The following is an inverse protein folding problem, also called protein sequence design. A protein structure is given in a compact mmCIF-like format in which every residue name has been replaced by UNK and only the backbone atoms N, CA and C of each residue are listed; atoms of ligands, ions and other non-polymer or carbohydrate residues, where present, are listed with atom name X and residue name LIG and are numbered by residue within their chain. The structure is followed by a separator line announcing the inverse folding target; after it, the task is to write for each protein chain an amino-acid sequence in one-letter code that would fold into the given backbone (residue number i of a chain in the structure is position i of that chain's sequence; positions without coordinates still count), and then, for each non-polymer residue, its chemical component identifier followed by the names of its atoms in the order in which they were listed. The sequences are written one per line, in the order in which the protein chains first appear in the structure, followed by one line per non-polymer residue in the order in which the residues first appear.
data_IF_683005398141
#
_entry.id   IF_683005398141
#
_cell.length_a   1.000
_cell.length_b   1.000
_cell.length_c   1.000
_cell.angle_alpha   90.00
_cell.angle_beta   90.00
_cell.angle_gamma   90.00
#
_symmetry.space_group_name_H-M   'P 1'
#
loop_
_entity.id
_entity.type
_entity.pdbx_description
1 polymer ?
#
# COMPACT_ATOMS: atom_id res chain seq x y z
N UNK A 1 -5.66 -16.42 -11.11
CA UNK A 1 -4.81 -15.64 -12.20
C UNK A 1 -5.06 -16.43 -13.40
N UNK A 2 -4.51 -15.88 -14.71
CA UNK A 2 -5.07 -16.94 -16.14
C UNK A 2 -4.78 -17.94 -15.95
N UNK A 3 -4.58 -18.54 -14.81
CA UNK A 3 -4.70 -20.12 -15.15
C UNK A 3 -6.16 -20.94 -14.55
N UNK A 4 -6.67 -19.80 -14.47
CA UNK A 4 -8.22 -19.93 -13.18
C UNK A 4 -7.96 -20.63 -11.59
N UNK A 5 -6.84 -20.65 -11.58
CA UNK A 5 -6.96 -20.75 -9.89
C UNK A 5 -6.96 -19.42 -9.02
N UNK A 6 -7.76 -19.53 -7.85
CA UNK A 6 -7.65 -18.35 -6.80
C UNK A 6 -7.47 -18.10 -5.61
N UNK A 7 -6.75 -17.95 -4.67
CA UNK A 7 -6.21 -18.36 -3.16
C UNK A 7 -6.36 -17.03 -2.63
N UNK A 8 -6.57 -17.32 -1.22
CA UNK A 8 -6.93 -15.61 -0.22
C UNK A 8 -5.63 -15.18 0.79
N UNK A 9 -5.80 -14.26 0.40
CA UNK A 9 -4.40 -13.71 0.85
C UNK A 9 -4.55 -12.44 1.94
N UNK A 10 -3.67 -12.18 2.70
CA UNK A 10 -3.23 -11.08 3.58
C UNK A 10 -3.09 -9.65 2.99
N UNK A 11 -1.99 -9.87 2.29
CA UNK A 11 -1.33 -9.13 1.30
C UNK A 11 -0.72 -9.74 0.22
N UNK A 12 -0.63 -9.13 -0.87
CA UNK A 12 -0.70 -9.79 -2.02
C UNK A 12 0.31 -8.44 -3.37
N UNK A 13 0.67 -9.00 -4.11
CA UNK A 13 1.12 -8.10 -5.14
C UNK A 13 1.49 -8.62 -6.46
N UNK A 14 1.14 -8.23 -7.42
CA UNK A 14 1.01 -9.16 -9.17
C UNK A 14 1.67 -8.07 -9.97
N UNK A 15 2.26 -8.65 -10.89
CA UNK A 15 3.09 -7.97 -11.65
C UNK A 15 4.57 -7.74 -11.77
N UNK A 16 5.03 -6.55 -12.35
CA UNK A 16 6.23 -6.12 -12.18
C UNK A 16 7.16 -6.00 -10.89
N UNK A 17 8.16 -6.14 -10.74
CA UNK A 17 8.81 -6.10 -8.87
C UNK A 17 7.86 -6.85 -8.28
N UNK A 18 6.97 -8.07 -8.26
CA UNK A 18 5.53 -8.59 -7.45
C UNK A 18 6.75 -9.34 -6.53
N UNK A 19 7.94 -10.52 -6.73
CA UNK A 19 8.46 -10.69 -5.99
C UNK A 19 9.77 -9.97 -5.22
N UNK A 20 9.95 -8.98 -5.00
CA UNK A 20 10.29 -7.63 -4.46
C UNK A 20 9.12 -7.28 -3.37
N UNK A 21 8.32 -6.94 -3.89
CA UNK A 21 7.11 -6.62 -3.22
C UNK A 21 6.26 -7.12 -2.57
N UNK A 22 6.36 -8.80 -2.48
CA UNK A 22 6.50 -9.62 -1.29
C UNK A 22 7.06 -10.03 -0.30
N UNK A 23 8.29 -9.91 -1.06
CA UNK A 23 9.46 -10.15 0.00
C UNK A 23 9.06 -8.85 1.31
N UNK A 24 9.34 -7.70 0.45
CA UNK A 24 9.06 -6.42 1.68
C UNK A 24 8.22 -6.62 2.49
N UNK A 25 6.71 -6.82 1.83
CA UNK A 25 5.47 -7.29 2.78
C UNK A 25 5.46 -8.39 3.58
N UNK A 26 6.05 -9.97 3.20
CA UNK A 26 6.65 -10.50 4.06
C UNK A 26 7.04 -9.99 5.73
N UNK A 27 8.45 -9.17 5.48
CA UNK A 27 9.22 -8.37 6.41
C UNK A 27 8.14 -7.67 7.35
N UNK A 28 7.52 -6.64 6.41
CA UNK A 28 6.99 -5.71 7.22
C UNK A 28 5.45 -5.78 7.97
N UNK A 29 4.28 -7.00 7.06
CA UNK A 29 3.10 -7.48 7.62
C UNK A 29 3.40 -8.17 8.46
N UNK A 30 3.39 -7.87 9.90
CA UNK A 30 3.76 -8.41 11.08
C UNK A 30 2.42 -9.18 12.33
N UNK A 31 1.27 -8.52 11.74
CA UNK A 31 0.00 -8.78 12.33
C UNK A 31 -0.77 -9.60 11.36
N UNK A 32 -1.65 -10.46 12.15
CA UNK A 32 -3.08 -11.31 11.73
C UNK A 32 -3.81 -10.26 10.96
N UNK A 33 -4.22 -8.99 11.82
CA UNK A 33 -4.77 -7.98 11.22
C UNK A 33 -3.98 -6.42 11.67
N UNK A 34 -3.92 -5.72 10.78
CA UNK A 34 -3.42 -4.14 10.71
C UNK A 34 -4.51 -3.19 10.55
N UNK A 35 -4.48 -2.03 11.00
CA UNK A 35 -5.55 -0.86 10.90
C UNK A 35 -5.23 0.07 9.55
N UNK A 36 -6.05 0.41 9.09
CA UNK A 36 -6.27 1.01 7.37
C UNK A 36 -5.40 1.62 7.32
N UNK A 37 -4.37 2.89 8.54
CA UNK A 37 -3.23 3.66 8.11
C UNK A 37 -2.43 2.99 8.50
N UNK A 38 -2.21 2.49 8.97
CA UNK A 38 -0.36 1.23 8.65
C UNK A 38 -0.76 0.49 7.49
N UNK A 39 -1.82 0.07 7.21
CA UNK A 39 -1.88 -0.91 5.73
C UNK A 39 -1.68 0.39 4.53
N UNK A 40 -2.15 1.40 4.70
CA UNK A 40 -1.88 2.70 3.46
C UNK A 40 -0.30 3.10 3.66
N UNK A 41 -0.01 2.99 4.95
CA UNK A 41 1.71 3.30 5.33
C UNK A 41 2.76 2.44 4.60
N UNK A 42 2.24 1.06 4.72
CA UNK A 42 3.33 -0.40 3.85
C UNK A 42 2.53 -0.48 3.04
N UNK A 43 1.69 0.46 2.29
CA UNK A 43 1.27 0.14 0.70
C UNK A 43 1.72 1.22 -0.14
N UNK A 44 2.45 2.43 0.66
CA UNK A 44 3.42 3.21 0.16
C UNK A 44 4.70 2.95 0.43
N UNK A 45 4.95 2.40 1.60
CA UNK A 45 6.40 2.16 1.19
C UNK A 45 6.82 0.55 0.39
N UNK A 46 5.95 0.25 0.37
CA UNK A 46 6.12 -0.95 -0.82
C UNK A 46 6.02 -0.43 -2.25
N UNK A 47 5.39 0.20 -2.51
CA UNK A 47 5.21 1.17 -3.77
C UNK A 47 6.65 2.10 -3.83
N UNK A 48 7.00 2.60 -2.75
CA UNK A 48 8.19 3.37 -3.22
C UNK A 48 9.56 2.92 -2.84
N UNK A 49 9.63 1.19 -2.92
CA UNK A 49 10.78 0.68 -3.31
C UNK A 49 10.47 -0.53 -4.13
N UNK A 50 9.42 -0.99 -4.86
CA UNK A 50 9.48 -1.42 -5.90
C UNK A 50 8.52 -0.92 -7.25
N UNK A 51 8.17 0.67 -7.02
CA UNK A 51 7.96 1.20 -8.24
C UNK A 51 9.74 1.29 -9.05
N UNK A 52 9.06 1.81 -10.57
CA UNK A 52 11.01 1.75 -11.63
C UNK A 52 10.69 3.08 -11.39
N UNK A 53 10.10 3.96 -10.38
CA UNK A 53 10.48 5.55 -10.79
C UNK A 53 11.50 5.80 -9.76
N UNK A 54 12.10 6.74 -9.88
CA UNK A 54 12.98 7.48 -8.95
C UNK A 54 12.87 8.25 -7.27
N UNK A 55 11.54 8.23 -8.00
CA UNK A 55 10.94 9.39 -7.01
C UNK A 55 8.97 8.88 -6.79
N UNK A 56 8.19 8.43 -6.07
CA UNK A 56 7.24 8.25 -5.80
C UNK A 56 6.49 9.67 -5.61
N UNK A 57 5.46 10.08 -6.50
CA UNK A 57 4.27 11.08 -6.80
C UNK A 57 3.35 10.45 -7.48
N UNK A 58 2.12 11.47 -7.15
CA UNK A 58 1.08 10.66 -7.00
C UNK A 58 0.24 10.76 -8.31
N UNK A 59 0.83 10.80 -9.13
CA UNK A 59 0.78 10.67 -10.61
C UNK A 59 0.84 9.39 -11.08
N UNK A 60 2.06 8.68 -10.32
CA UNK A 60 2.81 7.41 -10.70
C UNK A 60 1.62 6.42 -9.81
N UNK A 61 0.33 6.55 -8.54
CA UNK A 61 -0.60 5.35 -8.52
C UNK A 61 -1.68 5.68 -8.00
N UNK A 62 -2.63 4.96 -8.42
CA UNK A 62 -4.06 5.02 -7.81
C UNK A 62 -3.80 4.44 -6.44
N UNK A 63 -4.32 4.51 -5.44
CA UNK A 63 -4.72 4.16 -4.53
C UNK A 63 -6.53 4.26 -3.95
N UNK A 64 -6.87 3.01 -3.67
CA UNK A 64 -8.59 2.86 -2.81
C UNK A 64 -8.91 2.21 -1.60
N UNK A 65 -9.42 2.45 -1.18
CA UNK A 65 -9.97 1.49 0.35
C UNK A 65 -11.27 1.34 -0.26
N UNK A 66 -11.79 0.00 0.59
CA UNK A 66 -12.49 -0.54 0.54
C UNK A 66 -13.60 -0.83 2.55
N UNK A 67 -14.09 0.03 2.39
CA UNK A 67 -14.19 -0.20 4.45
C UNK A 67 -15.44 -0.27 4.44
N UNK A 68 -15.99 -0.63 5.68
CA UNK A 68 -17.96 -0.66 6.65
C UNK A 68 -17.51 0.95 7.31
N UNK A 69 -18.63 1.23 7.05
CA UNK A 69 -19.02 2.53 8.06
C UNK A 69 -20.51 2.73 8.39
N UNK A 70 -20.69 2.33 9.51
CA UNK A 70 -22.38 2.65 9.88
C UNK A 70 -23.23 1.28 9.40
N UNK A 71 -22.41 0.13 8.88
CA UNK A 71 -23.23 -0.74 8.27
C UNK A 71 -23.21 -1.33 6.84
N UNK A 72 -22.34 0.29 6.45
CA UNK A 72 -22.83 0.20 4.94
C UNK A 72 -21.24 -0.03 4.30
N UNK A 73 -21.05 -1.00 3.37
CA UNK A 73 -19.78 -0.39 2.10
C UNK A 73 -19.38 0.76 1.64
N UNK A 74 -18.15 1.33 2.40
CA UNK A 74 -17.49 2.68 1.36
C UNK A 74 -16.36 2.19 0.55
N UNK A 75 -17.08 2.73 -0.89
CA UNK A 75 -15.51 2.71 -1.74
C UNK A 75 -15.26 4.27 -1.52
N UNK A 76 -13.91 4.58 -1.68
CA UNK A 76 -12.98 5.45 -1.74
C UNK A 76 -11.94 5.17 -2.40
N UNK A 77 -11.88 5.93 -4.05
CA UNK A 77 -10.25 6.46 -4.02
C UNK A 77 -9.76 7.61 -3.90
N UNK A 78 -8.83 7.73 -3.68
CA UNK A 78 -8.03 9.04 -2.92
C UNK A 78 -7.49 9.82 -4.19
N UNK A 79 -8.20 11.30 -3.89
CA UNK A 79 -7.68 11.95 -4.76
C UNK A 79 -6.10 12.68 -4.93
N UNK A 80 -5.52 12.91 -5.74
CA UNK A 80 -4.43 13.67 -5.96
C UNK A 80 -3.59 14.33 -4.61
N UNK A 81 -4.70 15.14 -4.34
CA UNK A 81 -4.29 15.62 -2.85
C UNK A 81 -4.31 14.80 -1.25
N UNK A 82 -4.92 13.81 -1.90
CA UNK A 82 -4.95 13.10 -0.74
C UNK A 82 -3.68 11.92 -0.39
N UNK A 83 -3.89 11.59 -1.95
CA UNK A 83 -2.25 10.63 -2.46
C UNK A 83 -0.87 11.43 -1.53
N UNK A 84 -0.62 13.01 -2.00
CA UNK A 84 0.28 13.69 -1.64
C UNK A 84 0.38 13.37 -0.34
N UNK A 85 -0.71 14.22 0.51
CA UNK A 85 -0.99 13.75 2.26
C UNK A 85 0.17 12.31 2.63
N UNK A 86 -0.74 11.22 2.09
CA UNK A 86 -0.02 10.42 2.34
C UNK A 86 1.20 10.11 2.26
N UNK A 87 2.09 10.01 0.75
CA UNK A 87 3.63 10.54 0.69
C UNK A 87 3.96 11.54 1.74
N UNK A 88 3.83 12.04 2.43
CA UNK A 88 4.33 13.32 3.03
C UNK A 88 4.10 13.00 4.17
N UNK A 89 3.10 12.20 5.13
CA UNK A 89 3.23 11.94 6.05
C UNK A 89 4.03 10.34 6.26
N UNK A 90 4.23 9.62 5.15
CA UNK A 90 5.40 8.43 4.94
C UNK A 90 6.58 9.37 5.05
N UNK A 91 6.55 10.15 4.09
CA UNK A 91 8.36 10.61 4.27
C UNK A 91 8.56 11.10 5.94
N UNK A 92 7.71 12.06 6.18
CA UNK A 92 8.05 12.41 7.89
C UNK A 92 8.06 11.36 9.07
N UNK A 93 7.45 9.91 8.47
CA UNK A 93 7.64 9.30 9.82
C UNK A 93 9.14 8.18 9.58
N UNK A 94 9.46 7.89 7.68
CA UNK A 94 10.89 7.40 7.70
C UNK A 94 12.33 8.16 7.73
N UNK A 95 11.71 9.68 7.92
CA UNK A 95 12.87 10.55 9.01
C UNK A 95 13.28 10.47 10.01
N UNK A 96 12.14 10.08 10.62
CA UNK A 96 11.96 10.14 12.06
C UNK A 96 12.78 8.31 12.92
N UNK A 97 12.30 7.25 11.49
CA UNK A 97 12.97 6.01 12.28
C UNK A 97 14.41 5.37 11.79
N UNK A 98 15.18 6.72 11.41
CA UNK A 98 16.75 6.69 11.47
C UNK A 98 17.36 7.47 12.32
N UNK A 99 16.91 7.76 13.20
CA UNK A 99 17.79 8.56 13.87
C UNK A 99 18.01 7.53 15.73
#
# INVERSE_FOLDING_TARGET
DPSGNYGGWKATSIGSNSVAAQSLMKQEYKADAISLDEALKLAIKVLTKTCDSTTLTPDKFDLATVTVVDGKVKYTQLSEAEAQKLLDAFKADSASGDA
#
